data_IF_782642726146
#
_entry.id   IF_782642726146
#
_cell.length_a   1.000
_cell.length_b   1.000
_cell.length_c   1.000
_cell.angle_alpha   90.00
_cell.angle_beta   90.00
_cell.angle_gamma   90.00
#
_symmetry.space_group_name_H-M   'P 1'
#
loop_
_entity.id
_entity.type
_entity.pdbx_description
1 polymer ?
#
# COMPACT_ATOMS: atom_id res chain seq x y z
N UNK A 1 -2.03 67.29 -46.49
CA UNK A 1 -2.68 67.86 -45.07
C UNK A 1 -3.96 66.59 -44.38
N UNK A 2 -3.56 65.45 -44.89
CA UNK A 2 -4.94 64.50 -44.77
C UNK A 2 -4.17 63.41 -44.16
N UNK A 3 -3.00 63.28 -44.59
CA UNK A 3 -2.15 61.99 -44.26
C UNK A 3 -1.48 62.15 -42.62
N UNK A 4 -1.42 63.44 -42.77
CA UNK A 4 -0.81 63.75 -41.39
C UNK A 4 -1.75 63.75 -39.94
N UNK A 5 -3.07 63.85 -40.25
CA UNK A 5 -3.86 63.50 -38.94
C UNK A 5 -4.38 62.00 -38.85
N UNK A 6 -3.96 61.48 -39.92
CA UNK A 6 -4.31 59.95 -39.22
C UNK A 6 -3.59 59.00 -38.67
N UNK A 7 -2.46 59.66 -38.75
CA UNK A 7 -0.67 59.51 -37.82
C UNK A 7 -0.59 59.61 -36.60
N UNK A 8 -1.15 60.62 -36.44
CA UNK A 8 -1.39 61.33 -35.31
C UNK A 8 -2.48 60.37 -34.78
N UNK A 9 -3.64 60.34 -34.77
CA UNK A 9 -4.95 59.05 -34.18
C UNK A 9 -4.38 57.96 -34.06
N UNK A 10 -3.49 57.18 -34.96
CA UNK A 10 -2.76 55.49 -34.38
C UNK A 10 -1.53 55.88 -33.59
N UNK A 11 -0.92 56.86 -33.57
CA UNK A 11 0.19 57.28 -31.99
C UNK A 11 -0.70 56.97 -30.47
N UNK A 12 -2.04 57.93 -30.47
CA UNK A 12 -2.78 58.04 -29.66
C UNK A 12 -2.97 56.80 -29.33
N UNK A 13 -3.79 56.22 -30.11
CA UNK A 13 -4.87 55.06 -30.06
C UNK A 13 -3.14 53.65 -29.27
N UNK A 14 -2.22 53.70 -30.12
CA UNK A 14 -1.28 52.95 -29.52
C UNK A 14 -0.44 53.40 -28.55
N UNK A 15 -0.73 54.68 -27.79
CA UNK A 15 -0.28 54.90 -26.42
C UNK A 15 -1.21 54.24 -25.36
N UNK A 16 -2.53 54.69 -25.81
CA UNK A 16 -3.80 54.32 -24.52
C UNK A 16 -3.60 52.91 -24.50
N UNK A 17 -3.55 51.49 -25.98
CA UNK A 17 -3.07 50.52 -25.85
C UNK A 17 -2.31 49.97 -24.49
N UNK A 18 -0.64 50.49 -25.09
CA UNK A 18 0.34 50.14 -24.21
C UNK A 18 -0.02 50.70 -22.58
N UNK A 19 -0.80 51.79 -22.39
CA UNK A 19 -1.50 52.18 -20.95
C UNK A 19 -2.58 51.23 -20.28
N UNK A 20 -3.14 50.44 -21.06
CA UNK A 20 -4.04 49.25 -20.45
C UNK A 20 -3.23 48.30 -20.26
N UNK A 21 -2.47 48.03 -20.70
CA UNK A 21 -1.58 46.67 -20.74
C UNK A 21 -0.59 46.58 -19.50
N UNK A 22 -0.21 47.44 -19.15
CA UNK A 22 0.27 48.15 -17.85
C UNK A 22 -0.56 47.95 -16.68
N UNK A 23 -1.55 47.94 -16.58
CA UNK A 23 -2.45 48.38 -15.42
C UNK A 23 -3.03 46.02 -15.57
N UNK A 24 -3.12 45.67 -16.28
CA UNK A 24 -3.54 44.53 -15.76
C UNK A 24 -2.54 43.21 -15.47
N UNK A 25 -1.54 44.04 -15.31
CA UNK A 25 -0.13 43.08 -14.84
C UNK A 25 -0.28 43.42 -13.04
N UNK A 26 -0.58 44.68 -12.43
CA UNK A 26 -0.56 44.33 -11.41
C UNK A 26 -1.40 44.17 -10.05
N UNK A 27 -2.67 43.26 -10.36
CA UNK A 27 -3.28 42.46 -9.57
C UNK A 27 -3.41 41.38 -9.57
N UNK A 28 -2.07 40.63 -10.38
CA UNK A 28 -2.59 38.94 -10.18
C UNK A 28 -1.13 38.58 -8.68
N UNK A 29 -0.67 39.30 -8.33
CA UNK A 29 0.27 39.53 -7.24
C UNK A 29 -0.35 38.73 -5.45
N UNK A 30 -1.41 39.77 -5.62
CA UNK A 30 -2.17 39.56 -4.42
C UNK A 30 -3.57 38.44 -4.49
N UNK A 31 -3.83 37.99 -5.16
CA UNK A 31 -4.37 36.74 -5.22
C UNK A 31 -3.86 35.42 -5.48
N UNK A 32 -2.35 35.46 -5.67
CA UNK A 32 -1.77 34.17 -5.72
C UNK A 32 -1.41 34.08 -4.08
N UNK A 33 -0.89 35.32 -3.78
CA UNK A 33 -0.13 35.09 -2.35
C UNK A 33 -1.60 35.13 -1.24
N UNK A 34 -3.08 35.75 -1.44
CA UNK A 34 -3.54 35.20 -0.40
C UNK A 34 -4.18 33.63 -0.11
N UNK A 35 -3.90 33.14 -1.15
CA UNK A 35 -4.71 31.66 -1.31
C UNK A 35 -3.53 30.87 -1.36
N UNK A 36 -2.09 31.57 -1.69
CA UNK A 36 -1.27 30.25 -0.12
C UNK A 36 -0.99 30.86 0.78
N UNK A 37 -1.09 31.53 1.51
CA UNK A 37 -1.60 31.73 2.94
C UNK A 37 -2.52 31.18 3.26
N UNK A 38 -3.75 30.88 2.54
CA UNK A 38 -5.19 30.42 3.20
C UNK A 38 -5.13 28.91 3.07
N UNK A 39 -4.35 28.50 1.56
CA UNK A 39 -4.15 26.90 1.67
C UNK A 39 -3.02 26.41 2.88
N UNK A 40 -1.59 27.29 3.27
CA UNK A 40 -0.60 27.12 4.37
C UNK A 40 -1.72 26.65 5.65
N UNK A 41 -2.78 27.74 5.99
CA UNK A 41 -3.65 27.78 7.43
C UNK A 41 -3.96 26.57 7.37
N UNK A 42 -4.61 26.29 6.36
CA UNK A 42 -5.83 25.03 6.20
C UNK A 42 -4.97 23.63 6.73
N UNK A 43 -3.62 23.90 5.74
CA UNK A 43 -2.93 22.80 5.62
C UNK A 43 -2.20 22.57 7.48
N UNK A 44 -1.56 23.90 7.72
CA UNK A 44 -1.35 23.61 9.54
C UNK A 44 -2.73 23.43 10.06
N UNK A 45 -3.65 23.76 9.97
CA UNK A 45 -4.78 23.18 10.84
C UNK A 45 -4.99 22.02 10.38
N UNK A 46 -5.10 21.38 9.47
CA UNK A 46 -5.48 19.99 9.16
C UNK A 46 -4.01 19.04 10.17
N UNK A 47 -3.14 19.23 10.11
CA UNK A 47 -1.85 18.62 10.59
C UNK A 47 -2.20 18.59 12.20
N UNK A 48 -2.55 19.56 13.06
CA UNK A 48 -2.55 20.05 14.24
C UNK A 48 -3.70 19.24 14.80
N UNK A 49 -5.16 18.94 13.94
CA UNK A 49 -6.04 18.52 14.09
C UNK A 49 -5.51 16.57 14.33
N UNK A 50 -4.83 16.63 12.56
CA UNK A 50 -4.73 15.18 12.67
C UNK A 50 -3.52 14.83 14.15
N UNK A 51 -2.70 15.79 14.00
CA UNK A 51 -1.43 15.47 15.77
C UNK A 51 -2.35 14.87 16.80
N UNK A 52 -3.70 15.72 17.39
CA UNK A 52 -4.91 15.65 18.04
C UNK A 52 -5.10 14.32 18.16
N UNK A 53 -5.95 14.16 17.15
CA UNK A 53 -6.73 12.68 16.98
C UNK A 53 -5.36 11.50 17.07
N UNK A 54 -4.06 11.79 17.00
CA UNK A 54 -3.21 10.78 16.68
C UNK A 54 -2.47 10.29 18.66
N UNK A 55 -2.52 11.75 19.21
CA UNK A 55 -2.35 11.80 20.38
C UNK A 55 -3.36 11.32 21.37
N UNK A 56 -4.84 11.30 20.75
CA UNK A 56 -5.84 10.61 21.97
C UNK A 56 -6.83 9.44 21.49
N UNK A 57 -5.88 8.99 19.81
CA UNK A 57 -6.72 7.36 19.82
C UNK A 57 -5.73 5.96 20.68
N UNK A 58 -6.66 5.53 21.03
CA UNK A 58 -6.30 4.41 22.22
C UNK A 58 -6.00 3.22 20.87
N UNK A 59 -4.55 2.55 20.14
CA UNK A 59 -3.98 1.91 19.67
C UNK A 59 -4.36 0.62 19.89
N UNK A 60 -4.85 0.14 21.13
CA UNK A 60 -4.95 -0.86 21.58
C UNK A 60 -5.71 -1.48 21.24
N UNK A 61 -6.81 -1.30 20.75
CA UNK A 61 -8.23 -2.00 20.18
C UNK A 61 -8.51 -1.51 18.61
N UNK A 62 -7.58 -1.01 18.21
CA UNK A 62 -7.73 0.00 16.82
C UNK A 62 -7.60 -0.93 16.37
N UNK A 63 -8.24 -1.43 14.61
CA UNK A 63 -8.70 -2.40 13.46
C UNK A 63 -7.09 -2.55 12.97
N UNK A 64 -6.54 -1.69 12.67
CA UNK A 64 -5.88 -0.74 11.68
C UNK A 64 -4.54 -1.04 12.61
N UNK A 65 -4.12 -1.24 14.18
CA UNK A 65 -2.71 -1.22 14.34
C UNK A 65 -2.94 -2.32 15.06
N UNK A 66 -1.89 -3.15 13.79
CA UNK A 66 -1.30 -4.11 13.81
C UNK A 66 -0.14 -4.10 14.59
N UNK A 67 0.66 -3.46 14.38
CA UNK A 67 1.67 -3.70 15.45
C UNK A 67 1.42 -3.87 16.98
N UNK A 68 0.59 -2.87 17.80
CA UNK A 68 0.25 -2.53 19.17
C UNK A 68 -0.61 -3.98 19.30
N UNK A 69 -1.22 -4.38 18.39
CA UNK A 69 -2.59 -5.64 18.36
C UNK A 69 -1.42 -6.93 18.12
N UNK A 70 0.03 -7.08 17.93
CA UNK A 70 0.94 -8.47 17.73
C UNK A 70 1.59 -7.89 18.90
N UNK A 71 1.91 -6.62 19.88
CA UNK A 71 2.33 -6.85 20.97
C UNK A 71 2.00 -7.33 22.37
N UNK A 72 0.70 -7.00 22.22
CA UNK A 72 -0.60 -7.56 23.18
C UNK A 72 -0.50 -8.94 23.38
N UNK A 73 -0.61 -9.14 21.72
CA UNK A 73 -0.50 -10.78 21.68
C UNK A 73 0.51 -11.41 22.14
N UNK A 74 1.71 -10.93 21.74
CA UNK A 74 2.94 -11.46 22.53
C UNK A 74 3.39 -11.54 23.94
N UNK A 75 2.78 -10.38 24.70
CA UNK A 75 2.77 -10.49 26.03
C UNK A 75 1.46 -12.07 26.80
N UNK A 76 0.32 -11.69 25.59
CA UNK A 76 -0.23 -12.68 26.75
C UNK A 76 0.08 -14.19 26.19
N UNK A 77 1.21 -14.48 25.14
CA UNK A 77 1.47 -16.02 24.93
C UNK A 77 2.30 -15.80 26.03
N UNK A 78 3.95 -14.44 26.11
CA UNK A 78 4.29 -15.08 27.42
C UNK A 78 4.20 -15.09 28.79
N UNK A 79 2.74 -14.71 29.01
CA UNK A 79 1.93 -15.14 30.38
C UNK A 79 1.11 -15.92 30.37
N UNK A 80 1.37 -17.03 29.32
CA UNK A 80 0.27 -18.42 28.89
C UNK A 80 -0.92 -18.16 28.92
N UNK A 81 -1.45 -16.88 28.90
CA UNK A 81 -3.36 -16.68 28.65
C UNK A 81 -3.77 -17.22 27.40
N UNK A 82 -2.63 -17.10 26.22
CA UNK A 82 -2.86 -18.17 25.28
C UNK A 82 -2.87 -19.27 25.21
N UNK A 83 -4.26 -19.91 24.99
CA UNK A 83 -4.14 -21.70 24.84
C UNK A 83 -3.39 -22.27 23.64
N UNK A 84 -2.80 -22.96 23.62
CA UNK A 84 -1.76 -23.52 22.54
C UNK A 84 -2.69 -24.27 21.79
N UNK A 85 -3.58 -24.04 20.63
CA UNK A 85 -4.44 -24.22 19.77
C UNK A 85 -4.12 -24.02 18.24
N UNK A 86 -5.10 -24.93 17.55
CA UNK A 86 -4.61 -24.55 15.97
C UNK A 86 -5.37 -22.85 15.84
N UNK A 87 -6.69 -22.72 16.75
CA UNK A 87 -6.72 -21.18 16.21
C UNK A 87 -6.03 -20.04 16.64
N UNK A 88 -5.22 -20.08 18.07
CA UNK A 88 -4.63 -19.23 18.56
C UNK A 88 -3.59 -19.61 17.07
N UNK A 89 -3.00 -20.72 16.74
CA UNK A 89 -1.72 -20.45 15.99
C UNK A 89 -2.15 -19.79 14.42
N UNK A 90 -3.05 -19.91 14.24
CA UNK A 90 -4.27 -19.11 12.88
C UNK A 90 -4.05 -17.49 12.78
N UNK A 91 -4.52 -17.44 14.22
CA UNK A 91 -4.97 -15.63 14.83
C UNK A 91 -3.54 -14.99 14.55
N UNK A 92 -2.29 -15.66 15.30
CA UNK A 92 -1.35 -15.38 15.72
C UNK A 92 -0.56 -14.95 13.97
N UNK A 93 -0.50 -16.02 13.53
CA UNK A 93 0.08 -15.86 12.02
C UNK A 93 -0.21 -15.08 11.15
N UNK A 94 -1.52 -14.51 11.08
CA UNK A 94 -2.48 -13.70 10.08
C UNK A 94 -1.93 -12.02 11.28
N UNK A 95 -1.98 -12.37 12.22
CA UNK A 95 -1.68 -11.30 12.91
C UNK A 95 -0.30 -11.04 12.66
N UNK A 96 0.66 -11.37 12.64
CA UNK A 96 1.96 -11.06 12.26
C UNK A 96 2.41 -10.94 10.56
N UNK A 97 1.52 -11.57 10.01
CA UNK A 97 1.28 -11.27 8.63
C UNK A 97 0.98 -9.79 8.39
N UNK A 98 -0.07 -9.36 9.16
CA UNK A 98 -0.67 -8.03 9.39
C UNK A 98 0.57 -7.07 9.64
N UNK A 99 1.19 -7.45 10.81
CA UNK A 99 2.30 -6.81 11.05
C UNK A 99 3.41 -6.94 10.20
N UNK A 100 3.78 -7.46 8.95
CA UNK A 100 4.83 -7.35 8.39
C UNK A 100 5.96 -8.20 8.43
N UNK A 101 5.73 -9.06 9.88
CA UNK A 101 6.61 -9.87 10.17
C UNK A 101 6.27 -11.24 9.52
N UNK A 102 6.75 -11.68 8.13
CA UNK A 102 5.91 -12.58 7.38
C UNK A 102 6.88 -14.09 7.56
N UNK A 103 8.40 -13.41 8.00
CA UNK A 103 8.96 -15.12 8.26
C UNK A 103 8.40 -15.65 9.79
N UNK A 104 8.15 -15.04 10.90
CA UNK A 104 7.18 -15.33 11.53
C UNK A 104 6.33 -15.82 11.38
N UNK A 105 5.41 -15.18 10.81
CA UNK A 105 3.89 -15.88 9.94
C UNK A 105 4.19 -17.20 8.96
N UNK A 106 5.40 -17.15 8.44
CA UNK A 106 5.48 -18.88 7.97
C UNK A 106 5.53 -19.97 8.80
N UNK A 107 6.70 -19.33 9.55
CA UNK A 107 7.17 -20.55 10.66
C UNK A 107 5.35 -20.97 11.52
N UNK A 108 4.66 -20.04 11.86
CA UNK A 108 3.53 -20.27 12.53
C UNK A 108 2.88 -20.94 11.77
N UNK A 109 2.25 -21.21 10.51
CA UNK A 109 1.90 -21.63 9.42
C UNK A 109 2.48 -23.09 9.80
N UNK A 110 4.07 -23.37 9.02
CA UNK A 110 4.15 -24.47 9.61
C UNK A 110 4.20 -25.26 10.47
N UNK A 111 4.64 -24.31 11.98
CA UNK A 111 4.27 -24.92 13.20
C UNK A 111 2.39 -25.26 13.63
N UNK A 112 1.49 -24.85 12.95
CA UNK A 112 0.42 -24.96 12.56
C UNK A 112 0.00 -26.37 12.40
N UNK A 113 0.22 -26.56 10.70
CA UNK A 113 0.62 -27.86 10.10
C UNK A 113 1.13 -28.85 10.90
N UNK A 114 2.21 -28.81 11.26
CA UNK A 114 2.51 -29.97 12.14
C UNK A 114 2.11 -30.83 13.06
N UNK A 115 1.30 -29.79 13.79
CA UNK A 115 0.52 -30.00 14.87
C UNK A 115 -1.00 -30.14 13.99
N UNK A 116 -1.47 -30.06 13.29
CA UNK A 116 -2.76 -30.63 12.84
C UNK A 116 -2.34 -31.36 11.61
N UNK A 117 -1.94 -32.67 11.53
CA UNK A 117 -1.20 -33.04 10.17
C UNK A 117 -2.30 -33.26 8.89
N UNK A 118 -3.96 -33.95 9.72
CA UNK A 118 -5.18 -33.29 8.56
C UNK A 118 -5.27 -32.43 8.24
N UNK A 119 -4.43 -30.95 8.28
CA UNK A 119 -4.99 -30.25 7.42
C UNK A 119 -3.80 -29.66 6.41
N UNK A 120 -3.17 -30.42 6.41
CA UNK A 120 -1.97 -30.09 5.10
C UNK A 120 -2.57 -30.41 4.13
N UNK A 121 -3.49 -31.28 3.94
CA UNK A 121 -4.19 -31.78 2.32
C UNK A 121 -5.73 -30.50 1.62
N UNK A 122 -5.51 -30.33 0.52
CA UNK A 122 -6.64 -29.58 0.12
C UNK A 122 -7.57 -29.65 0.17
N UNK A 123 -8.38 -29.01 0.78
CA UNK A 123 -10.07 -30.31 0.82
C UNK A 123 -11.26 -28.38 0.96
N UNK A 124 -12.10 -28.53 1.06
CA UNK A 124 -13.10 -27.50 1.39
C UNK A 124 -13.21 -27.04 2.76
N UNK A 125 -12.66 -26.98 3.70
CA UNK A 125 -12.20 -26.97 4.81
C UNK A 125 -11.19 -26.75 5.05
N UNK A 126 -10.15 -27.13 4.25
CA UNK A 126 -8.56 -26.15 4.63
C UNK A 126 -8.17 -25.41 3.27
N UNK A 127 -9.00 -25.47 2.02
CA UNK A 127 -8.62 -24.57 0.91
C UNK A 127 -8.59 -23.16 1.20
N UNK A 128 -9.00 -22.74 2.57
CA UNK A 128 -8.74 -20.92 2.82
C UNK A 128 -7.80 -20.78 3.50
N UNK A 129 -7.38 -21.93 4.43
CA UNK A 129 -6.22 -22.00 5.44
C UNK A 129 -4.74 -22.27 4.49
N UNK A 130 -4.89 -22.98 3.04
CA UNK A 130 -4.04 -22.78 2.09
C UNK A 130 -4.00 -21.46 1.70
N UNK A 131 -4.99 -20.89 0.89
CA UNK A 131 -4.70 -19.66 0.67
C UNK A 131 -4.26 -18.30 1.41
N UNK A 132 -4.95 -18.26 2.74
CA UNK A 132 -4.05 -17.83 3.77
C UNK A 132 -2.46 -17.97 3.63
N UNK A 133 -1.84 -18.76 3.71
CA UNK A 133 -0.69 -19.42 3.69
C UNK A 133 -0.17 -18.89 2.40
N UNK A 134 -0.73 -19.15 1.24
CA UNK A 134 -0.16 -18.35 -0.40
C UNK A 134 0.14 -16.85 0.04
N UNK A 135 -0.44 -16.54 0.81
CA UNK A 135 -0.69 -14.84 1.04
C UNK A 135 0.23 -14.69 1.47
N UNK A 136 0.57 -15.16 2.73
CA UNK A 136 1.88 -14.71 3.31
C UNK A 136 2.91 -14.92 2.77
N UNK A 137 3.32 -15.78 1.79
CA UNK A 137 4.27 -15.66 0.90
C UNK A 137 4.12 -14.67 -0.16
N UNK A 138 3.56 -14.67 -0.55
CA UNK A 138 3.14 -13.27 -1.33
C UNK A 138 3.25 -12.19 -0.64
N UNK A 139 3.22 -12.01 0.19
CA UNK A 139 3.60 -10.66 1.34
C UNK A 139 4.86 -10.82 1.52
N UNK A 140 5.48 -11.68 1.89
CA UNK A 140 7.12 -11.95 1.81
C UNK A 140 7.75 -11.40 0.57
N UNK A 141 7.41 -12.24 -0.61
CA UNK A 141 8.16 -11.60 -1.81
C UNK A 141 7.75 -10.23 -2.40
N UNK A 142 6.45 -9.55 -1.16
CA UNK A 142 6.45 -8.10 -1.75
C UNK A 142 7.56 -7.23 -0.87
N UNK A 143 7.80 -7.55 0.24
CA UNK A 143 8.49 -7.06 1.34
C UNK A 143 10.09 -7.25 1.40
N UNK A 144 10.35 -8.14 0.70
CA UNK A 144 11.48 -8.36 0.31
C UNK A 144 12.15 -7.69 -0.68
N UNK A 145 11.03 -7.65 -2.00
CA UNK A 145 11.99 -7.05 -3.40
C UNK A 145 10.99 -5.67 -3.41
N UNK A 146 9.91 -5.62 -3.08
CA UNK A 146 9.30 -4.19 -3.40
C UNK A 146 9.52 -3.38 -2.32
N UNK A 147 9.10 -3.43 -0.97
CA UNK A 147 9.44 -2.49 -0.34
C UNK A 147 10.74 -2.04 0.35
N UNK A 148 11.62 -3.12 0.09
CA UNK A 148 13.26 -3.09 1.00
C UNK A 148 14.25 -2.38 -0.59
N UNK A 149 13.80 -3.01 -1.73
CA UNK A 149 14.72 -2.93 -2.70
C UNK A 149 13.94 -1.89 -4.21
N UNK A 150 12.94 -0.84 -3.49
CA UNK A 150 11.78 -0.08 -3.77
C UNK A 150 12.86 0.47 -5.35
N UNK A 151 11.75 0.75 -6.54
CA UNK A 151 12.80 0.95 -7.67
C UNK A 151 11.14 1.69 -8.34
N UNK A 152 11.50 2.47 -9.58
CA UNK A 152 10.36 2.66 -10.07
C UNK A 152 9.58 2.18 -10.77
N UNK A 153 10.07 0.96 -11.08
CA UNK A 153 8.95 -0.37 -12.08
C UNK A 153 8.31 -1.09 -11.07
N UNK A 154 8.88 -1.00 -9.63
CA UNK A 154 8.39 -1.67 -8.59
C UNK A 154 6.31 -1.90 -8.32
N UNK A 155 5.91 -2.99 -8.30
CA UNK A 155 4.19 -3.02 -8.10
C UNK A 155 3.66 -2.24 -8.98
N UNK A 156 4.24 -2.59 -10.65
CA UNK A 156 3.21 -2.13 -12.13
C UNK A 156 3.54 -3.00 -12.53
N UNK A 157 2.22 -3.31 -13.17
CA UNK A 157 1.82 -4.57 -14.06
C UNK A 157 1.91 -4.37 -15.89
N UNK A 158 2.42 -4.89 -16.34
CA UNK A 158 2.96 -6.38 -16.07
C UNK A 158 4.08 -6.24 -14.97
N UNK A 159 4.56 -6.96 -14.08
CA UNK A 159 5.83 -7.00 -13.90
C UNK A 159 6.92 -7.91 -14.51
N UNK A 160 8.14 -6.50 -14.53
CA UNK A 160 9.00 -7.40 -15.23
C UNK A 160 10.04 -6.00 -15.10
N UNK A 161 11.73 -5.99 -15.85
CA UNK A 161 12.85 -5.79 -15.91
C UNK A 161 12.97 -5.49 -14.36
N UNK A 162 13.51 -4.37 -13.54
CA UNK A 162 14.16 -4.04 -12.15
C UNK A 162 13.01 -4.69 -11.41
N UNK A 163 11.44 -4.85 -11.45
CA UNK A 163 10.88 -4.81 -10.50
C UNK A 163 10.44 -7.21 -10.51
N UNK A 164 11.62 -7.24 -11.14
CA UNK A 164 11.42 -9.11 -10.82
C UNK A 164 12.25 -9.52 -9.82
N UNK A 165 11.58 -10.10 -9.02
CA UNK A 165 12.04 -10.25 -7.63
C UNK A 165 13.76 -10.85 -7.49
N UNK A 166 14.27 -10.33 -7.13
CA UNK A 166 15.71 -11.09 -6.65
C UNK A 166 15.95 -12.10 -5.73
N UNK A 167 14.98 -12.04 -4.80
CA UNK A 167 14.60 -12.79 -3.29
C UNK A 167 13.55 -13.45 -3.66
N UNK A 168 13.49 -14.68 -4.43
CA UNK A 168 12.44 -15.46 -4.64
C UNK A 168 11.33 -16.20 -4.02
N UNK A 169 12.27 -16.43 -2.45
CA UNK A 169 11.72 -17.63 -1.74
C UNK A 169 10.04 -17.14 -1.71
N UNK A 170 9.71 -15.91 -1.46
CA UNK A 170 8.24 -15.60 -1.44
C UNK A 170 7.25 -16.21 -2.23
N UNK A 171 7.59 -16.00 -3.43
CA UNK A 171 6.66 -15.87 -4.86
C UNK A 171 7.09 -17.35 -5.14
N UNK A 172 8.07 -18.07 -5.30
CA UNK A 172 8.05 -19.60 -5.23
C UNK A 172 7.34 -20.80 -4.22
N UNK A 173 7.55 -20.20 -2.90
CA UNK A 173 6.16 -20.64 -1.94
C UNK A 173 5.08 -20.14 -2.02
N UNK A 174 4.61 -19.06 -2.69
CA UNK A 174 3.57 -19.20 -3.22
C UNK A 174 2.61 -19.85 -4.46
N UNK A 175 4.04 -20.26 -5.28
CA UNK A 175 3.61 -20.79 -6.26
C UNK A 175 3.10 -22.18 -5.79
N UNK A 176 3.89 -22.79 -5.22
CA UNK A 176 3.79 -24.14 -5.00
C UNK A 176 2.24 -24.44 -4.20
N UNK A 177 1.93 -23.65 -3.26
CA UNK A 177 0.27 -23.53 -2.57
C UNK A 177 -0.48 -23.54 -4.01
N UNK A 178 -0.70 -22.84 -4.53
CA UNK A 178 -1.78 -21.92 -5.65
C UNK A 178 -1.60 -23.37 -6.00
N UNK A 179 -0.83 -23.77 -6.86
CA UNK A 179 -0.75 -25.28 -7.89
C UNK A 179 -1.34 -26.46 -7.25
N UNK A 180 -1.21 -26.66 -5.83
CA UNK A 180 -2.14 -27.76 -5.07
C UNK A 180 -3.04 -27.15 -4.82
N UNK A 181 -3.73 -25.84 -4.85
CA UNK A 181 -5.12 -25.33 -4.98
C UNK A 181 -5.95 -25.76 -6.12
N UNK A 182 -5.00 -25.17 -6.86
CA UNK A 182 -5.74 -25.62 -8.39
C UNK A 182 -5.77 -26.91 -9.08
N UNK A 183 -5.31 -27.89 -8.29
CA UNK A 183 -5.43 -29.09 -8.85
C UNK A 183 -6.26 -29.55 -8.16
N UNK A 184 -6.82 -29.12 -7.07
CA UNK A 184 -8.02 -29.74 -6.30
C UNK A 184 -8.95 -28.68 -6.86
N UNK A 185 -9.32 -27.64 -7.02
CA UNK A 185 -10.01 -26.64 -7.51
C UNK A 185 -9.74 -25.31 -8.52
N UNK A 186 -9.96 -26.09 -9.66
CA UNK A 186 -9.52 -25.13 -11.38
C UNK A 186 -10.63 -24.12 -11.24
N UNK A 187 -11.51 -23.68 -10.79
CA UNK A 187 -12.25 -22.85 -10.70
C UNK A 187 -11.85 -21.68 -9.57
N UNK A 188 -11.10 -22.20 -9.08
CA UNK A 188 -10.56 -20.76 -7.91
C UNK A 188 -9.95 -19.95 -8.91
N UNK A 189 -10.61 -19.09 -9.20
CA UNK A 189 -10.12 -17.67 -10.33
C UNK A 189 -9.39 -16.72 -9.07
N UNK A 190 -9.71 -16.33 -8.24
CA UNK A 190 -8.56 -15.91 -6.95
C UNK A 190 -7.40 -16.74 -6.72
N UNK A 191 -7.33 -17.91 -6.51
CA UNK A 191 -5.85 -18.19 -6.70
C UNK A 191 -4.76 -18.42 -7.85
N UNK A 192 -5.68 -18.57 -9.29
CA UNK A 192 -5.50 -18.56 -10.60
C UNK A 192 -4.72 -17.34 -10.77
N UNK A 193 -5.16 -16.47 -10.32
CA UNK A 193 -4.80 -14.80 -10.81
C UNK A 193 -3.46 -14.55 -9.77
N UNK A 194 -3.48 -14.99 -8.80
CA UNK A 194 -2.00 -14.81 -8.02
C UNK A 194 -1.48 -15.70 -8.29
N UNK A 195 -1.39 -16.63 -8.78
CA UNK A 195 -0.44 -17.47 -8.93
C UNK A 195 0.25 -17.20 -10.01
N UNK A 196 -0.95 -16.41 -11.21
CA UNK A 196 0.16 -15.73 -12.32
C UNK A 196 0.66 -14.22 -11.70
N UNK A 197 0.43 -14.01 -10.94
CA UNK A 197 0.93 -12.72 -10.40
C UNK A 197 2.33 -13.35 -9.65
N UNK A 198 2.32 -14.29 -9.24
CA UNK A 198 3.83 -14.95 -8.50
C UNK A 198 4.77 -15.36 -9.50
N UNK A 199 4.32 -15.58 -10.71
CA UNK A 199 5.03 -16.51 -11.57
C UNK A 199 5.75 -14.73 -12.37
N UNK A 200 4.88 -14.15 -12.92
CA UNK A 200 5.25 -12.46 -12.88
C UNK A 200 6.74 -11.96 -12.41
N UNK A 201 6.38 -12.18 -10.84
CA UNK A 201 7.51 -12.30 -10.01
C UNK A 201 8.63 -12.60 -10.27
N UNK A 202 8.71 -13.83 -11.02
CA UNK A 202 10.07 -14.60 -11.54
C UNK A 202 10.76 -14.31 -12.85
N UNK A 203 9.83 -13.84 -13.45
CA UNK A 203 10.35 -13.17 -14.89
C UNK A 203 9.59 -14.45 -15.77
#
# INVERSE_FOLDING_TARGET
>A
MIIDRHFSIYKEMILLLALVSIVSCSNQENSQTVYADEINSGTEQMVDSLEDIYRTIDFTDHPYSNEEALKIMDQKIAQGEIKNSIQSYLDYGILLMKAGKNDKAISTFDKLFSLAPNLKDVNDTTAKLHRMRAIIYMRKGEVDNCVINHNAESCLFPIKGAAIHTEQRGSRGAIEIYKKILEKYPEDYESRWLLNVAYMTLG
#
